data_IF_171843381588
#
_entry.id   IF_171843381588
#
_cell.length_a   1.000
_cell.length_b   1.000
_cell.length_c   1.000
_cell.angle_alpha   90.00
_cell.angle_beta   90.00
_cell.angle_gamma   90.00
#
_symmetry.space_group_name_H-M   'P 1'
#
loop_
_entity.id
_entity.type
_entity.pdbx_description
1 polymer ?
#
# COMPACT_ATOMS: atom_id res chain seq x y z
N UNK A 1 4.91 6.26 -0.98
CA UNK A 1 5.66 4.97 -0.78
C UNK A 1 5.33 4.38 0.28
N UNK A 2 5.54 4.71 1.23
CA UNK A 2 5.02 3.95 2.50
C UNK A 2 3.25 3.03 2.58
N UNK A 3 2.44 3.80 1.96
CA UNK A 3 1.19 3.59 1.49
C UNK A 3 0.87 2.22 0.55
N UNK A 4 1.60 2.15 -0.25
CA UNK A 4 1.74 1.17 -1.50
C UNK A 4 2.47 0.38 -0.81
N UNK A 5 3.40 0.01 0.23
CA UNK A 5 4.07 -1.04 0.56
C UNK A 5 2.53 -1.97 1.15
N UNK A 6 2.04 -1.43 2.42
CA UNK A 6 0.78 -1.70 2.83
C UNK A 6 -0.33 -2.71 1.73
N UNK A 7 -1.02 -1.81 0.75
CA UNK A 7 -1.34 -2.13 -0.44
C UNK A 7 -0.52 -3.62 -1.31
N UNK A 8 0.94 -3.84 -1.06
CA UNK A 8 1.04 -5.16 -1.48
C UNK A 8 1.02 -5.91 -0.72
N UNK A 9 1.37 -5.85 0.75
CA UNK A 9 1.66 -6.70 1.96
C UNK A 9 -0.10 -7.08 2.37
N UNK A 10 -1.23 -6.32 1.71
CA UNK A 10 -2.90 -6.40 1.66
C UNK A 10 -2.93 -7.84 0.61
N UNK A 11 -1.93 -7.57 -0.41
CA UNK A 11 -1.99 -8.73 -1.57
C UNK A 11 -2.97 -7.87 -2.63
N UNK A 12 -3.58 -6.46 -2.08
CA UNK A 12 -4.34 -5.63 -3.44
C UNK A 12 -3.29 -4.57 -4.33
N UNK A 13 -2.04 -4.68 -4.21
CA UNK A 13 -1.38 -4.33 -5.27
C UNK A 13 0.18 -5.23 -5.89
N UNK A 14 -0.15 -5.99 -7.07
CA UNK A 14 0.94 -6.67 -7.35
C UNK A 14 2.14 -5.60 -7.68
N UNK A 15 3.55 -6.38 -6.80
CA UNK A 15 4.87 -5.29 -7.24
C UNK A 15 5.48 -5.16 -8.61
N UNK A 16 5.01 -6.50 -9.05
CA UNK A 16 5.51 -6.35 -10.81
C UNK A 16 5.08 -5.25 -11.54
N UNK A 17 3.69 -4.42 -10.76
CA UNK A 17 2.86 -3.30 -11.76
C UNK A 17 3.59 -2.08 -11.91
N UNK A 18 4.40 -1.91 -10.37
CA UNK A 18 5.17 -0.83 -9.95
C UNK A 18 6.80 -1.03 -10.73
N UNK A 19 7.67 -2.43 -10.48
CA UNK A 19 8.40 -2.22 -11.35
C UNK A 19 8.59 -2.36 -13.08
N UNK A 20 7.34 -2.63 -13.94
CA UNK A 20 7.29 -3.07 -15.59
C UNK A 20 6.65 -1.70 -15.65
N UNK A 21 6.08 -0.85 -14.73
CA UNK A 21 5.61 0.87 -14.89
C UNK A 21 4.18 0.88 -15.19
N UNK A 22 3.91 -0.08 -15.44
CA UNK A 22 1.73 -0.29 -15.65
C UNK A 22 0.94 -0.22 -14.59
N UNK A 23 1.71 0.56 -13.39
CA UNK A 23 0.77 1.15 -12.70
C UNK A 23 0.89 2.49 -12.72
N UNK A 24 1.56 3.21 -13.69
CA UNK A 24 1.76 5.05 -13.71
C UNK A 24 1.49 5.22 -14.78
N UNK A 25 0.83 4.12 -16.22
CA UNK A 25 0.44 4.48 -17.11
C UNK A 25 -1.26 4.67 -16.82
N UNK A 26 -2.13 5.31 -18.26
CA UNK A 26 -3.74 5.13 -18.22
C UNK A 26 -4.38 5.66 -17.21
N UNK A 27 -3.62 6.27 -16.06
CA UNK A 27 -4.51 6.54 -15.10
C UNK A 27 -4.62 5.85 -13.70
N UNK A 28 -3.98 4.72 -14.00
CA UNK A 28 -4.23 3.19 -13.30
C UNK A 28 -4.47 3.28 -11.77
N UNK A 29 -3.61 4.02 -10.96
CA UNK A 29 -3.90 4.62 -10.16
C UNK A 29 -4.67 5.17 -9.10
N UNK A 30 -4.95 6.22 -9.99
CA UNK A 30 -6.27 7.02 -9.48
C UNK A 30 -7.87 6.44 -9.93
N UNK A 31 -7.74 5.85 -11.28
CA UNK A 31 -8.94 4.46 -11.41
C UNK A 31 -9.05 3.26 -10.84
N UNK A 32 -8.02 2.79 -10.55
CA UNK A 32 -7.95 1.16 -9.69
C UNK A 32 -7.87 1.47 -8.42
N UNK A 33 -7.39 2.57 -7.77
CA UNK A 33 -7.27 2.68 -6.23
C UNK A 33 -7.80 3.88 -5.73
N UNK A 34 -9.07 4.08 -5.34
CA UNK A 34 -9.91 5.29 -5.83
C UNK A 34 -9.93 5.12 -3.98
N UNK A 35 -10.40 6.34 -3.56
CA UNK A 35 -11.44 6.45 -1.87
C UNK A 35 -12.70 5.19 -1.44
N UNK A 36 -12.84 4.69 -2.24
CA UNK A 36 -14.13 3.88 -2.32
C UNK A 36 -13.96 2.62 -1.63
N UNK A 37 -12.83 2.18 -2.04
CA UNK A 37 -12.22 1.17 -2.02
C UNK A 37 -11.72 0.86 -0.33
N UNK A 38 -12.15 0.07 0.70
CA UNK A 38 -11.83 0.41 2.02
C UNK A 38 -10.18 -0.16 2.41
N UNK A 39 -9.45 -0.81 1.63
CA UNK A 39 -8.35 -0.98 2.12
C UNK A 39 -7.41 0.42 1.11
N UNK A 40 -7.77 0.58 0.43
CA UNK A 40 -7.37 2.06 -0.05
C UNK A 40 -7.11 3.45 1.04
N UNK A 41 -8.05 3.65 2.13
CA UNK A 41 -8.47 4.21 2.89
C UNK A 41 -7.91 3.96 4.10
N UNK A 42 -7.58 2.53 3.88
CA UNK A 42 -6.91 2.04 5.76
C UNK A 42 -5.40 2.58 5.31
N UNK A 43 -5.18 2.12 3.79
CA UNK A 43 -3.16 2.67 3.80
C UNK A 43 -3.10 4.18 3.77
N UNK A 44 -4.34 4.66 3.41
CA UNK A 44 -4.08 6.30 3.47
C UNK A 44 -4.18 6.60 4.94
N UNK A 45 -4.76 6.03 5.63
CA UNK A 45 -4.96 6.36 7.19
C UNK A 45 -4.07 5.99 8.12
N UNK A 46 -3.00 4.60 7.64
CA UNK A 46 -2.20 3.98 8.14
C UNK A 46 -0.30 4.05 7.77
N UNK A 47 -0.55 4.67 7.13
CA UNK A 47 1.10 4.67 6.27
C UNK A 47 2.07 4.89 7.30
N UNK A 48 1.76 5.97 7.98
CA UNK A 48 2.91 6.18 8.95
C UNK A 48 3.00 5.59 10.24
N UNK A 49 1.97 4.38 10.42
CA UNK A 49 2.01 3.20 11.55
C UNK A 49 2.81 2.31 11.19
N UNK A 50 4.28 3.12 11.38
CA UNK A 50 5.58 1.92 11.45
C UNK A 50 6.24 2.32 12.22
N UNK A 51 6.83 0.83 12.94
CA UNK A 51 7.84 0.97 14.21
C UNK A 51 9.16 -0.26 13.88
N UNK A 52 9.66 0.21 14.49
CA UNK A 52 11.28 -0.48 14.67
C UNK A 52 11.36 -1.99 15.62
N UNK A 53 11.41 -3.08 14.99
CA UNK A 53 11.39 -4.41 16.08
C UNK A 53 12.55 -4.82 15.12
N UNK A 54 13.44 -5.16 16.29
CA UNK A 54 14.86 -6.20 16.22
C UNK A 54 15.57 -5.88 14.89
N UNK A 55 15.66 -4.18 14.40
CA UNK A 55 16.74 -4.13 13.43
C UNK A 55 15.84 -3.81 12.16
N UNK A 56 14.15 -4.06 12.17
CA UNK A 56 13.60 -3.83 11.44
C UNK A 56 11.95 -3.01 11.29
N UNK A 57 12.02 -1.86 9.84
CA UNK A 57 10.89 -1.66 10.16
C UNK A 57 9.86 -2.44 9.58
N UNK A 58 8.46 -2.62 10.24
CA UNK A 58 7.08 -3.11 10.11
C UNK A 58 5.79 -2.20 10.35
N UNK A 59 4.94 -2.64 9.99
CA UNK A 59 3.92 -1.74 10.38
C UNK A 59 3.17 -2.02 11.79
N UNK A 60 2.70 -1.52 12.60
CA UNK A 60 2.06 -1.66 13.61
C UNK A 60 0.73 -2.86 13.42
N UNK A 61 0.87 -3.27 14.80
CA UNK A 61 -0.46 -4.94 14.41
C UNK A 61 -1.88 -3.92 14.07
N UNK A 62 -2.64 -4.56 13.54
CA UNK A 62 -3.77 -4.30 12.72
C UNK A 62 -3.86 -3.61 11.81
N UNK A 63 -2.61 -3.22 10.97
CA UNK A 63 -2.49 -1.74 9.81
C UNK A 63 -2.89 -3.09 8.54
N UNK A 64 -2.25 -4.19 8.53
CA UNK A 64 -2.55 -5.38 7.55
C UNK A 64 -3.71 -6.34 7.83
N UNK A 65 -4.61 -5.70 8.85
CA UNK A 65 -5.91 -6.43 8.68
C UNK A 65 -7.40 -6.32 7.86
#
# INVERSE_FOLDING_TARGET
>A
AAAMQILIELGKLDPERILDGSLFHNCAREIEYTNDKPYVLQAKNSWYMIEERNGRFVFSEGVLK
#
